data_IF_795686698071
#
_entry.id   IF_795686698071
#
_cell.length_a   1.000
_cell.length_b   1.000
_cell.length_c   1.000
_cell.angle_alpha   90.00
_cell.angle_beta   90.00
_cell.angle_gamma   90.00
#
_symmetry.space_group_name_H-M   'P 1'
#
loop_
_entity.id
_entity.type
_entity.pdbx_description
1 polymer ?
#
# COMPACT_ATOMS: atom_id res chain seq x y z
N UNK A 1 -20.53 -13.83 -11.30
CA UNK A 1 -20.05 -14.52 -11.96
C UNK A 1 -19.70 -15.99 -11.31
N UNK A 2 -19.88 -16.95 -12.10
CA UNK A 2 -19.64 -18.63 -11.93
C UNK A 2 -18.67 -18.76 -12.01
N UNK A 3 -17.73 -18.16 -12.58
CA UNK A 3 -16.31 -18.74 -12.96
C UNK A 3 -15.04 -17.93 -12.08
N UNK A 4 -15.64 -17.00 -11.30
CA UNK A 4 -14.23 -15.88 -10.54
C UNK A 4 -14.27 -16.81 -9.57
N UNK A 5 -14.21 -18.09 -9.27
CA UNK A 5 -13.98 -19.36 -7.96
C UNK A 5 -12.08 -19.73 -8.54
N UNK A 6 -12.99 -20.43 -9.94
CA UNK A 6 -12.04 -21.00 -10.35
C UNK A 6 -10.71 -20.18 -11.30
N UNK A 7 -11.11 -19.19 -11.19
CA UNK A 7 -9.94 -17.98 -11.97
C UNK A 7 -9.09 -17.59 -10.40
N UNK A 8 -9.53 -17.11 -9.26
CA UNK A 8 -9.06 -17.27 -8.48
C UNK A 8 -8.44 -17.84 -7.79
N UNK A 9 -8.71 -19.54 -7.52
CA UNK A 9 -7.96 -20.58 -7.65
C UNK A 9 -6.69 -20.95 -8.27
N UNK A 10 -6.67 -20.46 -9.78
CA UNK A 10 -5.66 -20.47 -10.91
C UNK A 10 -4.80 -19.44 -10.56
N UNK A 11 -5.25 -18.01 -10.07
CA UNK A 11 -4.32 -16.57 -9.62
C UNK A 11 -3.25 -17.59 -8.58
N UNK A 12 -4.44 -18.01 -7.32
CA UNK A 12 -3.61 -18.20 -6.11
C UNK A 12 -2.18 -19.19 -6.40
N UNK A 13 -2.45 -20.02 -6.96
CA UNK A 13 -1.51 -21.20 -7.16
C UNK A 13 -0.48 -20.74 -7.95
N UNK A 14 -0.49 -20.27 -9.09
CA UNK A 14 0.44 -19.16 -9.43
C UNK A 14 1.28 -18.45 -8.69
N UNK A 15 0.62 -17.54 -7.75
CA UNK A 15 1.85 -17.29 -6.79
C UNK A 15 2.38 -18.34 -5.59
N UNK A 16 1.62 -19.48 -5.56
CA UNK A 16 1.90 -19.89 -4.62
C UNK A 16 3.40 -20.44 -4.97
N UNK A 17 3.61 -20.38 -6.30
CA UNK A 17 5.16 -21.05 -6.73
C UNK A 17 5.94 -20.39 -6.84
N UNK A 18 6.06 -19.09 -7.06
CA UNK A 18 6.57 -17.79 -7.70
C UNK A 18 6.40 -17.96 -9.43
N UNK A 19 5.99 -16.65 -9.75
CA UNK A 19 6.45 -16.43 -11.15
C UNK A 19 7.53 -16.21 -11.23
N UNK A 20 8.04 -16.74 -13.52
CA UNK A 20 9.33 -16.74 -13.89
C UNK A 20 9.82 -15.25 -13.48
N UNK A 21 8.94 -14.35 -13.47
CA UNK A 21 9.73 -12.96 -13.84
C UNK A 21 9.23 -12.38 -12.46
N UNK A 22 9.29 -13.08 -11.24
CA UNK A 22 9.92 -12.61 -9.74
C UNK A 22 11.17 -13.56 -9.58
N UNK A 23 11.43 -14.75 -10.01
CA UNK A 23 12.53 -15.27 -10.16
C UNK A 23 13.87 -14.56 -10.20
N UNK A 24 13.38 -14.20 -11.53
CA UNK A 24 14.76 -13.60 -12.87
C UNK A 24 14.43 -11.65 -12.08
N UNK A 25 13.67 -11.59 -11.84
CA UNK A 25 13.77 -10.02 -10.59
C UNK A 25 14.71 -10.20 -9.50
N UNK A 26 14.72 -11.13 -8.92
CA UNK A 26 15.86 -11.41 -8.04
C UNK A 26 16.94 -11.61 -8.39
N UNK A 27 17.42 -12.23 -9.66
CA UNK A 27 18.78 -12.46 -10.37
C UNK A 27 19.40 -11.33 -10.88
N UNK A 28 18.34 -9.96 -11.00
CA UNK A 28 18.63 -9.32 -11.66
C UNK A 28 19.12 -7.90 -10.93
N UNK A 29 17.99 -7.93 -9.49
CA UNK A 29 18.01 -6.55 -8.85
C UNK A 29 18.61 -7.28 -7.73
N UNK A 30 18.74 -8.17 -7.23
CA UNK A 30 19.31 -8.47 -5.36
C UNK A 30 18.21 -8.65 -4.80
N UNK A 31 16.92 -8.48 -5.16
CA UNK A 31 16.14 -8.69 -4.09
C UNK A 31 14.84 -9.50 -4.30
N UNK A 32 15.46 -10.49 -3.03
CA UNK A 32 14.67 -11.74 -3.28
C UNK A 32 13.11 -11.59 -2.60
N UNK A 33 12.35 -11.84 -3.16
CA UNK A 33 10.84 -11.60 -2.93
C UNK A 33 9.67 -13.52 -2.39
N UNK A 34 9.95 -12.80 -0.90
CA UNK A 34 9.21 -13.31 -0.18
C UNK A 34 7.82 -13.94 -0.37
N UNK A 35 7.18 -15.18 -0.82
CA UNK A 35 5.82 -14.81 -1.09
C UNK A 35 4.93 -14.84 0.18
N UNK A 36 5.19 -15.32 1.56
CA UNK A 36 4.91 -14.91 2.71
C UNK A 36 4.54 -12.97 2.70
N UNK A 37 5.94 -12.39 2.64
CA UNK A 37 5.76 -11.07 2.58
C UNK A 37 4.87 -10.16 1.95
N UNK A 38 4.82 -11.00 0.46
CA UNK A 38 3.82 -10.43 -0.67
C UNK A 38 2.58 -10.39 0.01
N UNK A 39 1.82 -11.64 0.70
CA UNK A 39 0.43 -11.99 0.95
C UNK A 39 0.35 -11.21 2.32
N UNK A 40 1.05 -10.81 3.16
CA UNK A 40 1.24 -9.79 4.45
C UNK A 40 1.45 -8.26 3.55
N UNK A 41 1.58 -7.46 2.82
CA UNK A 41 1.29 -6.36 2.45
C UNK A 41 0.25 -6.46 1.66
N UNK A 42 0.20 -7.82 1.21
CA UNK A 42 -1.75 -7.33 0.52
C UNK A 42 -2.82 -7.08 1.19
N UNK A 43 -2.11 -7.73 2.22
CA UNK A 43 -3.59 -7.98 3.59
C UNK A 43 -3.15 -6.71 4.21
N UNK A 44 -2.35 -6.23 4.35
CA UNK A 44 -2.34 -4.74 4.96
C UNK A 44 -3.20 -3.49 3.53
N UNK A 45 -3.13 -3.82 2.23
CA UNK A 45 -3.38 -2.50 1.92
C UNK A 45 -4.57 -2.91 1.65
N UNK A 46 -5.38 -4.22 1.67
CA UNK A 46 -6.87 -4.21 1.89
C UNK A 46 -7.37 -3.66 2.97
N UNK A 47 -6.87 -3.83 4.10
CA UNK A 47 -7.39 -3.76 5.47
C UNK A 47 -7.29 -1.97 5.35
N UNK A 48 -6.27 -1.15 5.07
CA UNK A 48 -5.81 0.19 4.56
C UNK A 48 -7.26 1.08 3.77
N UNK A 49 -7.61 0.22 2.77
CA UNK A 49 -8.65 0.46 1.59
C UNK A 49 -9.95 0.69 2.52
N UNK A 50 -10.46 -0.78 3.02
CA UNK A 50 -11.50 -0.79 3.46
C UNK A 50 -11.83 0.07 4.29
N UNK A 51 -10.47 0.63 5.67
CA UNK A 51 -10.83 1.20 6.84
C UNK A 51 -10.66 2.67 6.57
N UNK A 52 -10.02 2.93 5.30
CA UNK A 52 -10.60 4.44 4.81
C UNK A 52 -10.98 4.97 3.71
N UNK A 53 -10.85 4.10 2.90
CA UNK A 53 -11.39 4.00 1.45
C UNK A 53 -10.65 4.33 0.14
N UNK A 54 -10.51 4.38 -0.74
CA UNK A 54 -9.22 4.00 -1.88
C UNK A 54 -8.77 5.49 -2.24
N UNK A 55 -9.23 6.61 -2.49
CA UNK A 55 -8.84 7.74 -2.21
C UNK A 55 -7.65 8.43 -1.02
N UNK A 56 -8.09 7.94 0.37
CA UNK A 56 -7.15 8.19 1.43
C UNK A 56 -5.94 7.20 1.64
N UNK A 57 -6.20 5.72 0.94
CA UNK A 57 -5.23 5.00 0.98
C UNK A 57 -4.24 5.54 -0.07
N UNK A 58 -4.65 5.93 -1.20
CA UNK A 58 -3.70 5.98 -2.62
C UNK A 58 -3.03 7.95 -2.51
N UNK A 59 -3.52 8.49 -1.60
CA UNK A 59 -2.88 9.67 -0.90
C UNK A 59 -1.28 9.23 -0.46
N UNK A 60 -1.47 8.24 -0.13
CA UNK A 60 -0.09 7.44 0.37
C UNK A 60 1.33 7.61 -0.27
N UNK A 61 0.78 7.93 -2.17
CA UNK A 61 1.70 7.63 -3.01
C UNK A 61 2.19 9.27 -3.42
N UNK A 62 1.25 10.15 -2.43
CA UNK A 62 1.51 11.79 -2.79
C UNK A 62 3.31 11.94 -2.85
N UNK A 63 3.89 11.51 -1.57
CA UNK A 63 4.53 11.36 -1.04
C UNK A 63 5.47 10.07 -0.61
N UNK A 64 7.13 9.91 -1.43
CA UNK A 64 7.51 8.82 -0.82
C UNK A 64 7.51 8.16 0.69
N UNK A 65 7.99 9.30 1.26
CA UNK A 65 7.95 9.53 3.08
C UNK A 65 6.60 8.99 3.92
N UNK A 66 5.44 8.99 3.32
CA UNK A 66 4.27 8.38 3.25
C UNK A 66 4.39 7.32 3.71
N UNK A 67 5.25 6.54 2.20
CA UNK A 67 5.07 4.78 2.18
C UNK A 67 5.03 3.96 3.59
N UNK A 68 4.25 3.08 4.13
CA UNK A 68 4.29 2.23 4.51
C UNK A 68 5.45 1.19 4.70
N UNK A 69 6.88 1.18 6.17
CA UNK A 69 7.51 0.23 5.80
C UNK A 69 6.83 -1.21 6.18
N UNK A 70 7.88 -2.17 6.33
CA UNK A 70 7.92 -3.11 6.74
C UNK A 70 7.48 -3.62 7.88
N UNK A 71 7.32 -2.79 8.89
CA UNK A 71 6.80 -3.01 10.21
C UNK A 71 5.12 -2.57 10.16
N UNK A 72 5.14 -2.10 9.49
CA UNK A 72 3.46 -1.66 9.39
C UNK A 72 2.94 -2.98 8.17
N UNK A 73 3.31 -3.65 7.74
CA UNK A 73 3.00 -4.77 7.38
C UNK A 73 2.07 -5.77 8.36
N UNK A 74 3.78 -5.75 9.60
CA UNK A 74 3.22 -6.71 10.35
C UNK A 74 2.02 -5.56 11.79
N UNK A 75 1.48 -4.44 11.49
CA UNK A 75 0.69 -3.80 12.08
C UNK A 75 0.00 -2.85 11.43
N UNK A 76 -1.05 -3.13 10.68
CA UNK A 76 -1.48 -2.01 9.70
C UNK A 76 -2.56 -1.03 10.13
N UNK A 77 -2.61 -1.32 11.39
CA UNK A 77 -3.10 -0.14 12.27
C UNK A 77 -2.72 1.21 12.94
N UNK A 78 -1.56 1.10 12.96
CA UNK A 78 -0.77 2.39 12.57
C UNK A 78 -0.82 3.45 11.96
N UNK A 79 -1.39 2.71 10.61
CA UNK A 79 -1.06 3.19 8.94
C UNK A 79 -2.14 4.24 9.07
N UNK A 80 -3.49 3.12 9.19
CA UNK A 80 -5.18 3.31 9.19
C UNK A 80 -5.34 4.24 10.39
N UNK A 81 -4.77 4.10 11.73
CA UNK A 81 -5.33 6.10 12.40
C UNK A 81 -4.76 6.99 11.90
N UNK A 82 -2.71 6.84 11.69
CA UNK A 82 -2.48 8.45 11.17
C UNK A 82 -3.48 9.21 9.89
N UNK A 83 -3.49 7.80 8.98
CA UNK A 83 -4.87 8.44 7.68
C UNK A 83 -5.91 9.24 8.20
N UNK A 84 -6.28 8.40 9.23
CA UNK A 84 -8.09 9.02 9.56
C UNK A 84 -7.81 10.34 10.46
N UNK A 85 -6.41 10.53 10.85
CA UNK A 85 -6.15 11.93 11.84
C UNK A 85 -5.57 12.49 10.46
N UNK A 86 -5.10 12.75 9.39
CA UNK A 86 -4.41 12.96 8.57
C UNK A 86 -5.33 14.16 8.11
N UNK A 87 -6.45 13.63 8.08
CA UNK A 87 -7.25 14.24 6.90
C UNK A 87 -7.41 16.10 7.11
N UNK A 88 -6.74 16.63 7.75
CA UNK A 88 -7.31 18.05 8.35
C UNK A 88 -5.95 19.07 8.42
N UNK A 89 -4.62 18.79 7.70
CA UNK A 89 -3.60 19.74 7.33
C UNK A 89 -2.84 19.91 6.10
N UNK A 90 -3.75 19.64 5.15
CA UNK A 90 -3.52 19.87 3.66
C UNK A 90 -3.75 21.62 3.47
N UNK A 91 -5.20 22.41 3.62
CA UNK A 91 -5.72 22.95 3.86
C UNK A 91 -4.91 24.06 4.20
N UNK A 92 -4.70 24.03 5.74
CA UNK A 92 -3.90 24.77 7.05
C UNK A 92 -2.56 24.74 6.16
N UNK A 93 -1.92 23.93 5.50
CA UNK A 93 -0.49 24.10 5.44
C UNK A 93 -0.27 25.75 3.94
N UNK A 94 -2.03 25.11 3.41
CA UNK A 94 -1.73 26.14 1.80
C UNK A 94 -2.27 27.65 2.03
N UNK A 95 -2.97 27.63 3.71
CA UNK A 95 -3.40 28.54 3.93
C UNK A 95 -1.98 29.73 4.57
N UNK A 96 -1.33 28.92 5.30
CA UNK A 96 -0.07 29.42 5.75
C UNK A 96 0.91 29.77 4.82
N UNK A 97 0.58 29.17 3.72
CA UNK A 97 1.81 29.77 2.71
C UNK A 97 1.34 30.78 2.04
N UNK A 98 -0.26 30.91 1.61
CA UNK A 98 -0.48 32.41 1.18
C UNK A 98 -0.75 33.58 2.53
N UNK A 99 -0.90 33.11 3.83
CA UNK A 99 -0.28 34.59 4.36
C UNK A 99 1.04 34.85 4.36
N UNK A 100 1.73 34.17 3.83
CA UNK A 100 3.03 34.38 4.48
C UNK A 100 3.84 34.77 2.55
N UNK A 101 3.11 34.43 1.71
CA UNK A 101 3.43 35.38 0.59
C UNK A 101 2.46 36.29 0.47
N UNK A 102 1.49 36.63 0.88
CA UNK A 102 0.87 37.50 0.67
C UNK A 102 1.25 39.15 1.71
N UNK A 103 2.36 39.01 2.31
CA UNK A 103 3.05 39.92 2.89
C UNK A 103 4.54 40.64 2.37
#
# INVERSE_FOLDING_TARGET
MPKAAAVAEAIRRRRATGGPAELTFGTLVGLELRPRRLREASAMWRAIGEAVGNEKRDSLWDHPDLLPNSKDIENPAGVISKLREGGDTPDAFDQALRDLLDK
#
